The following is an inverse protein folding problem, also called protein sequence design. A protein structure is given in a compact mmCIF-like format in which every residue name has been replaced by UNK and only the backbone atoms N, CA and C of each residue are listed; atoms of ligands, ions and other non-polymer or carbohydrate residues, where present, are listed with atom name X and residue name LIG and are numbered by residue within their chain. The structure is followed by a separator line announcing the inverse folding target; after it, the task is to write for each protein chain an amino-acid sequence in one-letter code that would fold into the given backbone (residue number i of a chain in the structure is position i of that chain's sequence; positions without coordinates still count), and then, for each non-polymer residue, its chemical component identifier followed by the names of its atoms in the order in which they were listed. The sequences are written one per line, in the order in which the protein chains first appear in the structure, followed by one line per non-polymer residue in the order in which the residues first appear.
data_IF_019515393955
#
_entry.id   IF_019515393955
#
_cell.length_a   1.000
_cell.length_b   1.000
_cell.length_c   1.000
_cell.angle_alpha   90.00
_cell.angle_beta   90.00
_cell.angle_gamma   90.00
#
_symmetry.space_group_name_H-M   'P 1'
#
loop_
_entity.id
_entity.type
_entity.pdbx_description
1 polymer ?
#
# COMPACT_ATOMS: atom_id res chain seq x y z
N UNK A 1 -14.11 12.74 33.07
CA UNK A 1 -14.95 11.85 32.26
C UNK A 1 -15.21 12.24 30.24
N UNK A 2 -14.57 12.64 30.11
CA UNK A 2 -14.60 12.87 27.85
C UNK A 2 -13.98 11.44 27.57
N UNK A 3 -12.96 11.24 28.72
CA UNK A 3 -11.63 10.96 27.95
C UNK A 3 -11.92 9.22 27.40
N UNK A 4 -12.88 8.30 28.46
CA UNK A 4 -12.75 7.16 28.28
C UNK A 4 -13.78 6.43 27.15
N UNK A 5 -15.20 7.37 27.03
CA UNK A 5 -15.67 7.28 26.07
C UNK A 5 -15.29 7.22 24.29
N UNK A 6 -14.45 8.18 23.86
CA UNK A 6 -13.46 8.23 22.74
C UNK A 6 -12.72 7.07 22.42
N UNK A 7 -12.42 6.50 23.77
CA UNK A 7 -11.49 4.82 23.40
C UNK A 7 -12.04 3.59 23.30
N UNK A 8 -13.52 3.59 24.08
CA UNK A 8 -14.15 2.54 23.88
C UNK A 8 -14.73 2.77 22.26
N UNK A 9 -14.96 4.14 21.89
CA UNK A 9 -15.60 4.28 20.75
C UNK A 9 -14.93 3.93 19.64
N UNK A 10 -13.30 4.32 19.59
CA UNK A 10 -12.11 4.00 18.62
C UNK A 10 -11.92 2.51 18.41
N UNK A 11 -12.01 1.77 19.81
CA UNK A 11 -11.52 0.55 20.23
C UNK A 11 -13.28 -0.35 19.27
N UNK A 12 -13.92 -0.18 19.55
CA UNK A 12 -15.24 -0.72 18.99
C UNK A 12 -15.47 -0.35 17.18
N UNK A 13 -15.30 0.79 16.81
CA UNK A 13 -14.78 0.97 15.24
C UNK A 13 -13.53 0.07 14.73
N UNK A 14 -12.49 -0.18 15.78
CA UNK A 14 -11.40 -0.50 15.36
C UNK A 14 -11.37 -2.44 15.20
N UNK A 15 -12.03 -2.98 16.28
CA UNK A 15 -12.66 -4.24 16.36
C UNK A 15 -13.73 -4.34 15.30
N UNK A 16 -14.82 -3.58 14.90
CA UNK A 16 -15.79 -3.79 13.95
C UNK A 16 -14.99 -3.96 12.28
N UNK A 17 -14.18 -2.49 12.43
CA UNK A 17 -13.04 -3.26 11.19
C UNK A 17 -12.56 -4.21 11.01
N UNK A 18 -11.71 -4.50 12.04
CA UNK A 18 -11.09 -5.93 12.13
C UNK A 18 -11.97 -7.29 11.74
N UNK A 19 -13.37 -7.19 12.09
CA UNK A 19 -14.24 -8.30 12.56
C UNK A 19 -14.22 -8.45 10.81
N UNK A 20 -14.34 -7.95 9.91
CA UNK A 20 -14.44 -8.19 8.60
C UNK A 20 -13.58 -8.60 8.05
N UNK A 21 -12.65 -9.54 8.88
CA UNK A 21 -10.97 -10.01 7.87
C UNK A 21 -10.48 -10.84 8.73
N UNK A 22 -10.27 -10.48 10.03
CA UNK A 22 -10.04 -11.71 11.00
C UNK A 22 -10.77 -11.72 11.72
N UNK A 23 -11.23 -12.75 12.70
CA UNK A 23 -12.08 -13.01 14.04
C UNK A 23 -11.29 -12.63 14.99
N UNK A 24 -11.90 -11.75 16.09
CA UNK A 24 -10.98 -11.58 17.70
C UNK A 24 -10.04 -12.55 18.00
N UNK A 25 -10.54 -13.84 17.87
CA UNK A 25 -9.45 -15.24 18.19
C UNK A 25 -8.41 -15.33 17.57
N UNK A 26 -8.68 -15.43 16.23
CA UNK A 26 -7.58 -15.72 15.01
C UNK A 26 -6.73 -14.25 15.12
N UNK A 27 -7.15 -12.71 15.95
CA UNK A 27 -6.16 -11.67 15.67
C UNK A 27 -5.69 -12.04 17.40
N UNK A 28 -5.74 -12.54 17.97
CA UNK A 28 -5.06 -12.91 19.20
C UNK A 28 -3.67 -13.68 19.50
N UNK A 29 -4.26 -14.84 18.46
CA UNK A 29 -3.69 -15.86 18.06
C UNK A 29 -3.03 -15.18 16.91
N UNK A 30 -3.35 -14.72 16.06
CA UNK A 30 -1.75 -13.55 15.13
C UNK A 30 -0.76 -12.86 15.93
N UNK A 31 -1.45 -12.05 17.16
CA UNK A 31 -0.73 -10.69 17.89
C UNK A 31 0.37 -11.95 18.58
N UNK A 32 -0.09 -12.63 19.52
CA UNK A 32 0.96 -14.22 20.27
C UNK A 32 2.08 -14.01 19.56
N UNK A 33 1.51 -14.89 18.48
CA UNK A 33 2.51 -15.57 17.38
C UNK A 33 3.66 -14.63 16.52
N UNK A 34 3.19 -13.06 16.44
CA UNK A 34 4.16 -12.22 16.16
C UNK A 34 5.09 -11.97 16.94
N UNK A 35 4.44 -11.99 18.01
CA UNK A 35 5.18 -11.57 19.52
C UNK A 35 6.15 -12.36 19.65
N UNK A 36 5.92 -13.57 19.75
CA UNK A 36 7.13 -14.99 19.74
C UNK A 36 8.13 -15.13 18.32
N UNK A 37 7.40 -15.02 17.19
CA UNK A 37 8.42 -15.00 16.34
C UNK A 37 9.11 -14.01 16.02
N UNK A 38 9.28 -12.60 16.75
CA UNK A 38 9.91 -11.47 16.42
C UNK A 38 10.90 -12.01 17.29
N UNK A 39 10.32 -12.42 18.89
CA UNK A 39 11.34 -12.24 20.27
C UNK A 39 12.26 -13.94 19.46
N UNK A 40 12.31 -14.76 18.87
CA UNK A 40 12.68 -15.98 18.14
C UNK A 40 13.71 -14.79 17.33
N UNK A 41 13.46 -14.16 16.79
CA UNK A 41 14.37 -13.59 15.10
C UNK A 41 14.17 -14.24 14.15
N UNK A 42 12.55 -14.75 14.15
CA UNK A 42 12.58 -15.31 12.68
C UNK A 42 12.61 -14.63 11.36
N UNK A 43 12.82 -15.15 10.51
CA UNK A 43 12.91 -14.07 9.42
C UNK A 43 11.92 -14.24 8.29
N UNK A 44 10.92 -15.11 8.76
CA UNK A 44 9.86 -15.06 8.11
C UNK A 44 8.42 -15.15 8.93
N UNK A 45 8.12 -14.24 9.65
CA UNK A 45 6.88 -14.52 10.71
C UNK A 45 5.66 -15.00 9.96
N UNK A 46 5.43 -13.88 8.89
CA UNK A 46 4.36 -14.42 8.05
C UNK A 46 3.97 -15.44 7.28
N UNK A 47 4.99 -16.20 6.78
CA UNK A 47 4.62 -17.41 6.40
C UNK A 47 4.15 -18.58 7.61
N UNK A 48 4.89 -18.86 8.61
CA UNK A 48 4.67 -19.10 9.39
C UNK A 48 3.36 -19.07 10.27
N UNK A 49 2.97 -17.87 10.38
CA UNK A 49 1.55 -17.77 10.88
C UNK A 49 0.54 -18.15 9.60
N UNK A 50 0.64 -18.17 8.47
CA UNK A 50 -0.01 -18.58 7.36
C UNK A 50 -0.43 -20.14 7.48
N UNK A 51 0.70 -20.76 8.08
CA UNK A 51 0.39 -22.19 8.38
C UNK A 51 -0.59 -22.33 9.58
N UNK A 52 -0.72 -21.54 10.66
CA UNK A 52 -1.49 -21.44 11.63
C UNK A 52 -3.02 -21.04 10.81
N UNK A 53 -2.83 -19.96 10.60
CA UNK A 53 -4.30 -19.05 10.25
C UNK A 53 -4.92 -19.29 8.54
N UNK A 54 -5.96 -19.37 8.70
CA UNK A 54 -6.96 -19.39 7.43
C UNK A 54 -6.51 -18.24 6.32
N UNK A 55 -5.20 -17.68 6.14
CA UNK A 55 -4.52 -16.47 5.37
C UNK A 55 -3.66 -16.51 4.63
N UNK A 56 -3.43 -15.93 3.75
CA UNK A 56 -2.03 -15.92 3.27
C UNK A 56 -1.19 -14.88 3.93
N UNK A 57 0.17 -15.80 3.72
CA UNK A 57 1.19 -14.64 4.23
C UNK A 57 1.48 -12.99 3.79
N UNK A 58 0.65 -12.90 2.04
CA UNK A 58 1.04 -11.84 1.79
C UNK A 58 -0.40 -10.75 2.54
N UNK A 59 -1.35 -11.17 2.63
CA UNK A 59 -2.71 -10.96 3.52
C UNK A 59 -2.57 -10.42 5.25
N UNK A 60 -1.60 -11.43 5.86
CA UNK A 60 -1.17 -10.95 6.88
C UNK A 60 -0.02 -10.00 6.91
N UNK A 61 0.74 -10.39 6.46
CA UNK A 61 1.86 -9.13 5.85
C UNK A 61 1.18 -7.70 5.76
N UNK A 62 -0.08 -7.57 4.79
CA UNK A 62 -0.81 -6.53 4.60
C UNK A 62 -1.32 -6.14 5.89
N UNK A 63 -2.03 -6.81 6.87
CA UNK A 63 -2.80 -6.57 8.24
C UNK A 63 -1.78 -5.77 8.87
N UNK A 64 -0.63 -6.49 9.29
CA UNK A 64 0.26 -6.41 10.37
C UNK A 64 0.60 -4.30 9.68
N UNK A 65 0.94 -4.20 8.57
CA UNK A 65 1.50 -2.84 8.15
C UNK A 65 0.69 -2.08 8.20
N UNK A 66 -1.41 -2.04 8.14
CA UNK A 66 -2.03 -1.37 8.19
C UNK A 66 -2.78 -0.99 9.44
N UNK A 67 -3.03 -1.89 10.36
CA UNK A 67 -3.80 -2.38 11.30
C UNK A 67 -3.82 -3.07 12.70
N UNK A 68 -2.60 -3.78 12.26
CA UNK A 68 -2.36 -4.70 13.75
C UNK A 68 -0.76 -4.63 14.57
N UNK A 69 0.04 -3.72 13.70
CA UNK A 69 0.76 -3.58 14.34
C UNK A 69 0.64 -2.49 15.36
N UNK A 70 1.15 -2.46 16.83
CA UNK A 70 0.90 -1.58 17.72
C UNK A 70 1.42 -0.12 17.38
N UNK A 71 2.30 -0.11 16.89
CA UNK A 71 3.04 0.64 16.81
C UNK A 71 2.47 1.94 15.57
N UNK A 72 1.66 0.90 14.90
CA UNK A 72 0.88 2.05 13.76
C UNK A 72 -0.44 2.57 14.24
N UNK A 73 -0.45 3.93 14.63
CA UNK A 73 -1.18 4.77 15.06
C UNK A 73 -2.67 4.73 14.06
N UNK A 74 -3.98 4.84 14.18
CA UNK A 74 -4.82 4.27 13.62
C UNK A 74 -6.01 5.83 13.31
N UNK A 75 -5.22 6.95 13.96
CA UNK A 75 -6.16 8.23 13.95
C UNK A 75 -6.19 8.68 12.58
N UNK A 76 -6.99 9.78 12.30
CA UNK A 76 -6.88 10.52 11.12
C UNK A 76 -6.01 11.32 11.14
N UNK A 77 -5.08 11.74 9.83
CA UNK A 77 -3.74 12.60 9.57
C UNK A 77 -4.22 13.87 9.98
N UNK A 78 -3.23 14.50 10.74
CA UNK A 78 -3.30 15.89 11.28
C UNK A 78 -3.19 16.96 10.16
N UNK A 79 -3.14 18.15 10.37
CA UNK A 79 -3.04 19.16 9.29
C UNK A 79 -1.52 19.47 9.02
N UNK A 80 -0.64 19.05 10.24
CA UNK A 80 1.23 19.23 10.03
C UNK A 80 1.39 17.90 9.25
N UNK A 81 0.94 17.10 9.52
CA UNK A 81 1.43 15.93 8.83
C UNK A 81 0.56 15.68 7.25
N UNK A 82 -0.53 16.14 7.05
CA UNK A 82 -0.77 16.38 5.71
C UNK A 82 -0.14 17.15 5.11
N UNK A 83 0.33 18.44 5.73
CA UNK A 83 1.36 19.25 5.20
C UNK A 83 2.92 18.95 5.05
N UNK A 84 3.08 18.27 5.69
CA UNK A 84 4.96 17.22 5.70
C UNK A 84 4.72 16.49 4.24
N UNK A 85 3.10 15.56 4.52
CA UNK A 85 2.95 14.32 3.08
C UNK A 85 3.20 15.30 1.70
N UNK A 86 2.78 16.48 1.74
CA UNK A 86 2.50 17.60 0.75
C UNK A 86 4.51 18.13 -0.04
N UNK A 87 4.83 18.57 1.81
CA UNK A 87 6.37 18.86 0.83
C UNK A 87 6.95 17.88 0.33
N UNK A 88 7.07 16.63 1.41
CA UNK A 88 7.99 15.57 0.97
C UNK A 88 7.80 15.07 -0.30
N UNK A 89 6.55 15.09 -0.34
CA UNK A 89 6.49 14.69 -1.97
C UNK A 89 6.21 15.49 -3.72
N UNK A 90 6.29 16.74 -2.66
CA UNK A 90 7.40 17.60 -3.83
C UNK A 90 8.51 17.94 -4.04
N UNK A 91 8.77 17.20 -2.83
CA UNK A 91 10.54 17.42 -2.93
C UNK A 91 11.29 16.11 -3.04
N UNK A 92 10.72 14.73 -3.35
CA UNK A 92 11.31 13.91 -3.61
C UNK A 92 10.75 12.51 -4.60
N UNK A 93 10.02 13.37 -5.33
CA UNK A 93 9.01 12.98 -6.43
C UNK A 93 9.67 13.17 -7.69
N UNK A 94 10.25 11.64 -8.52
CA UNK A 94 10.97 11.44 -9.06
C UNK A 94 9.94 11.56 -10.29
N UNK A 95 11.26 12.32 -11.64
CA UNK A 95 10.44 12.82 -12.69
C UNK A 95 9.53 12.08 -13.65
N UNK A 96 9.42 10.54 -13.17
CA UNK A 96 8.17 9.23 -14.01
C UNK A 96 7.00 9.50 -13.18
N UNK A 97 6.86 10.82 -12.11
CA UNK A 97 5.95 10.34 -10.84
C UNK A 97 5.65 9.62 -10.08
N UNK A 98 6.81 8.60 -9.48
CA UNK A 98 6.97 7.66 -8.73
C UNK A 98 7.21 7.89 -7.76
N UNK A 99 6.41 7.62 -6.33
CA UNK A 99 6.12 8.37 -5.45
C UNK A 99 6.42 7.28 -4.25
N UNK A 100 7.70 6.90 -3.81
CA UNK A 100 8.37 5.83 -2.40
C UNK A 100 7.71 5.65 -0.96
N UNK A 101 6.46 5.40 -1.56
CA UNK A 101 5.61 5.00 0.16
C UNK A 101 6.36 4.58 1.28
N UNK A 102 7.26 4.05 1.41
CA UNK A 102 8.38 2.95 2.22
C UNK A 102 9.30 4.02 3.01
N UNK A 103 9.65 5.11 2.00
CA UNK A 103 10.80 6.14 2.64
C UNK A 103 9.88 7.09 3.33
N UNK A 104 9.10 7.36 2.59
CA UNK A 104 7.75 8.48 3.10
C UNK A 104 7.18 8.02 4.35
N UNK A 105 6.78 6.83 4.60
CA UNK A 105 6.32 6.20 5.80
C UNK A 105 7.39 6.25 7.05
N UNK A 106 8.56 6.36 6.52
CA UNK A 106 9.94 6.30 7.55
C UNK A 106 10.22 7.95 7.84
N UNK A 107 9.75 8.56 7.06
CA UNK A 107 9.99 9.79 7.45
C UNK A 107 8.93 10.70 8.41
N UNK A 108 7.86 9.93 8.08
CA UNK A 108 6.75 10.48 9.04
C UNK A 108 7.22 10.02 10.03
N UNK A 109 7.58 8.55 10.41
CA UNK A 109 7.77 8.30 11.85
C UNK A 109 9.18 8.66 13.04
N UNK A 110 9.90 9.44 11.58
CA UNK A 110 11.43 10.47 12.26
C UNK A 110 10.77 11.84 12.60
N UNK A 111 10.14 12.10 11.66
CA UNK A 111 8.86 13.43 12.37
C UNK A 111 8.07 13.41 13.55
N UNK A 112 7.07 12.58 13.44
CA UNK A 112 5.91 12.73 14.33
C UNK A 112 5.89 11.65 15.84
N UNK A 113 7.13 10.64 15.61
CA UNK A 113 7.40 9.65 16.44
C UNK A 113 6.47 8.57 16.90
N UNK A 114 5.71 8.28 15.51
CA UNK A 114 4.91 7.22 15.10
C UNK A 114 4.41 6.83 13.85
N UNK A 115 4.22 5.44 14.01
CA UNK A 115 4.04 4.76 12.13
C UNK A 115 2.51 5.09 12.09
N UNK A 116 2.52 5.82 10.46
CA UNK A 116 0.92 5.82 10.08
C UNK A 116 0.87 4.86 9.10
N UNK A 117 -0.37 4.45 9.32
CA UNK A 117 -0.51 3.06 8.16
C UNK A 117 -0.70 3.60 6.82
N UNK A 118 -0.05 2.64 5.72
CA UNK A 118 0.59 3.01 4.54
C UNK A 118 -0.13 3.50 3.68
N UNK A 119 -2.04 2.81 3.88
CA UNK A 119 -3.25 3.50 3.09
C UNK A 119 -3.58 4.33 3.94
N UNK A 120 -3.30 4.92 5.29
CA UNK A 120 -3.93 6.28 5.50
C UNK A 120 -3.23 7.59 4.26
N UNK A 121 -1.56 7.19 4.46
CA UNK A 121 -1.32 8.29 4.05
C UNK A 121 -1.37 8.16 2.05
N UNK A 122 -1.69 6.81 1.13
CA UNK A 122 -2.04 6.68 -0.17
C UNK A 122 -3.54 7.48 0.10
N UNK A 123 -4.39 6.92 0.71
CA UNK A 123 -5.50 7.59 0.53
C UNK A 123 -5.79 8.68 0.89
N UNK A 124 -4.59 9.83 1.25
CA UNK A 124 -4.29 11.44 1.38
C UNK A 124 -4.16 11.76 0.41
N UNK A 125 -3.31 11.41 -0.22
CA UNK A 125 -2.92 11.80 -1.43
C UNK A 125 -3.68 11.70 -2.59
N UNK A 126 -4.18 10.76 -2.90
CA UNK A 126 -5.27 10.31 -3.76
C UNK A 126 -6.31 10.99 -4.20
N UNK A 127 -6.99 11.25 -2.59
CA UNK A 127 -8.26 12.12 -2.30
C UNK A 127 -7.85 13.23 -2.63
N UNK A 128 -6.74 13.95 -2.76
CA UNK A 128 -6.04 15.32 -2.66
C UNK A 128 -6.10 14.98 -4.34
N UNK A 129 -5.52 14.40 -5.18
CA UNK A 129 -5.11 14.69 -6.54
C UNK A 129 -6.76 14.23 -7.24
N UNK A 130 -7.33 13.62 -6.93
CA UNK A 130 -9.24 14.08 -7.55
C UNK A 130 -10.35 15.42 -7.14
N UNK A 131 -9.71 15.53 -5.75
CA UNK A 131 -10.13 17.03 -6.01
C UNK A 131 -9.11 18.52 -6.59
N UNK A 132 -8.22 18.04 -7.24
CA UNK A 132 -7.50 18.71 -8.17
C UNK A 132 -7.64 18.44 -9.21
N UNK A 133 -7.66 17.37 -10.05
CA UNK A 133 -7.90 17.14 -11.53
C UNK A 133 -9.27 17.38 -11.68
N UNK A 134 -10.64 17.73 -11.00
CA UNK A 134 -11.15 18.36 -11.53
C UNK A 134 -11.71 20.07 -11.95
N UNK A 135 -10.64 20.60 -11.58
CA UNK A 135 -10.58 21.89 -12.33
C UNK A 135 -9.90 22.59 -12.96
N UNK A 136 -9.44 21.77 -13.91
CA UNK A 136 -8.76 22.16 -15.55
C UNK A 136 -9.57 22.10 -16.67
N UNK A 137 -10.85 21.27 -16.61
CA UNK A 137 -11.49 21.55 -17.76
C UNK A 137 -12.42 21.72 -18.28
N UNK A 138 -12.27 23.19 -17.98
CA UNK A 138 -13.36 24.06 -18.19
C UNK A 138 -12.96 25.67 -18.33
N UNK A 139 -11.98 25.68 -19.16
CA UNK A 139 -11.57 26.78 -19.99
C UNK A 139 -10.91 26.62 -21.31
N UNK A 140 -11.54 27.50 -22.23
CA UNK A 140 -10.91 27.29 -24.17
C UNK A 140 -11.42 25.84 -24.59
N UNK A 141 -12.23 25.64 -25.40
CA UNK A 141 -12.42 26.53 -26.69
C UNK A 141 -13.98 26.56 -27.68
N UNK A 142 -14.67 27.17 -27.34
CA UNK A 142 -15.63 27.90 -28.18
C UNK A 142 -15.54 27.48 -29.45
N UNK A 143 -15.58 27.03 -30.19
CA UNK A 143 -15.36 26.92 -31.70
C UNK A 143 -16.73 27.19 -33.00
N UNK A 144 -16.99 28.00 -33.52
CA UNK A 144 -18.00 28.58 -34.11
C UNK A 144 -19.07 27.40 -34.77
N UNK A 145 -20.09 27.45 -35.18
CA UNK A 145 -21.27 26.78 -36.05
C UNK A 145 -21.08 27.13 -37.25
N UNK A 146 -20.21 26.22 -38.41
CA UNK A 146 -20.69 26.53 -39.13
C UNK A 146 -22.32 26.02 -39.90
N UNK A 147 -23.47 26.21 -40.65
CA UNK A 147 -24.19 25.72 -41.12
C UNK A 147 -23.70 24.49 -42.67
N UNK A 148 -23.94 23.32 -42.50
CA UNK A 148 -24.10 22.38 -43.43
C UNK A 148 -25.20 22.80 -44.76
N UNK A 149 -24.84 22.17 -45.82
CA UNK A 149 -26.20 22.60 -46.25
C UNK A 149 -26.45 20.71 -46.91
N UNK A 150 -27.67 20.70 -47.01
CA UNK A 150 -28.49 19.19 -47.14
C UNK A 150 -28.70 19.03 -48.72
N UNK A 151 -28.22 18.28 -49.23
CA UNK A 151 -28.69 16.71 -49.54
C UNK A 151 -27.71 16.20 -50.59
N UNK A 152 -28.21 14.74 -51.33
CA UNK A 152 -28.98 13.59 -50.40
C UNK A 152 -28.11 11.88 -50.47
N UNK A 153 -28.67 11.41 -50.07
CA UNK A 153 -28.49 9.59 -49.97
C UNK A 153 -26.71 9.07 -49.83
N UNK A 154 -26.57 8.78 -49.14
CA UNK A 154 -25.80 7.24 -49.18
C UNK A 154 -26.19 6.11 -48.08
N UNK A 155 -26.21 4.55 -48.40
CA UNK A 155 -27.15 3.85 -47.88
C UNK A 155 -27.30 3.39 -46.40
N UNK A 156 -27.59 3.19 -45.48
CA UNK A 156 -27.57 2.73 -44.57
C UNK A 156 -26.48 1.28 -44.59
N UNK A 157 -25.61 0.88 -43.75
CA UNK A 157 -25.60 -0.51 -42.58
C UNK A 157 -26.22 -0.91 -41.99
N UNK A 158 -26.57 -2.14 -41.66
CA UNK A 158 -27.63 -2.98 -40.79
C UNK A 158 -26.67 -2.90 -39.27
N UNK A 159 -27.55 -2.33 -38.33
CA UNK A 159 -27.12 -2.40 -36.97
C UNK A 159 -27.04 -3.94 -36.47
N UNK A 160 -25.71 -4.29 -36.46
CA UNK A 160 -25.77 -5.80 -35.36
C UNK A 160 -25.81 -5.19 -33.72
N UNK A 161 -26.22 -5.47 -33.08
CA UNK A 161 -26.39 -5.42 -31.70
C UNK A 161 -24.66 -6.06 -31.19
N UNK A 162 -24.37 -5.08 -30.57
CA UNK A 162 -22.85 -5.12 -29.86
C UNK A 162 -23.14 -6.19 -28.80
N UNK A 163 -22.34 -7.19 -28.70
CA UNK A 163 -21.56 -7.90 -27.31
C UNK A 163 -20.85 -7.36 -26.56
N UNK A 164 -21.54 -7.13 -25.40
CA UNK A 164 -20.86 -6.75 -23.97
C UNK A 164 -19.63 -7.04 -23.64
N UNK A 165 -18.61 -6.31 -23.67
CA UNK A 165 -17.25 -5.99 -22.73
C UNK A 165 -16.45 -6.81 -22.74
N UNK A 166 -15.11 -6.93 -23.22
CA UNK A 166 -14.46 -7.61 -22.60
C UNK A 166 -12.52 -6.08 -22.74
N UNK A 167 -12.20 -5.46 -21.52
CA UNK A 167 -10.90 -5.92 -21.47
C UNK A 167 -9.98 -5.35 -22.05
N UNK A 168 -9.36 -4.08 -21.17
CA UNK A 168 -8.18 -3.92 -21.56
C UNK A 168 -7.30 -3.11 -20.73
N UNK A 169 -6.79 -4.51 -20.18
CA UNK A 169 -4.91 -4.45 -19.67
C UNK A 169 -4.61 -3.50 -18.47
N UNK A 170 -4.02 -3.99 -17.29
CA UNK A 170 -3.07 -3.13 -16.69
C UNK A 170 -2.12 -4.00 -16.91
N UNK A 171 -1.23 -3.68 -17.31
CA UNK A 171 0.15 -3.84 -17.64
C UNK A 171 0.89 -5.39 -16.64
N UNK A 172 0.48 -6.60 -17.37
CA UNK A 172 0.97 -7.09 -16.54
C UNK A 172 3.05 -7.38 -16.56
N UNK A 173 3.13 -7.03 -14.89
CA UNK A 173 4.93 -7.05 -15.62
C UNK A 173 5.17 -8.57 -15.13
N UNK A 174 5.68 -9.10 -16.14
CA UNK A 174 6.54 -10.40 -16.28
C UNK A 174 7.39 -9.92 -15.52
N UNK A 175 8.24 -10.21 -14.44
CA UNK A 175 9.24 -10.66 -13.94
C UNK A 175 10.03 -11.67 -14.53
N UNK A 176 10.93 -11.73 -15.49
CA UNK A 176 11.68 -12.98 -16.21
C UNK A 176 12.73 -12.91 -14.72
N UNK A 177 12.63 -14.42 -14.58
CA UNK A 177 13.47 -14.66 -13.25
C UNK A 177 15.00 -14.48 -13.42
N UNK A 178 15.83 -13.73 -13.15
CA UNK A 178 17.07 -14.26 -13.25
C UNK A 178 17.68 -15.66 -12.67
N UNK A 179 17.95 -16.44 -13.42
CA UNK A 179 18.81 -17.95 -13.41
C UNK A 179 19.82 -17.49 -12.36
N UNK A 180 19.80 -17.64 -11.24
CA UNK A 180 20.59 -17.97 -10.03
C UNK A 180 21.79 -18.81 -10.48
N UNK A 181 23.06 -17.92 -10.63
CA UNK A 181 24.52 -18.45 -10.62
C UNK A 181 24.74 -19.35 -9.83
N UNK A 182 25.10 -20.72 -10.19
CA UNK A 182 25.53 -22.03 -9.84
C UNK A 182 26.66 -22.10 -8.73
N UNK A 183 26.57 -21.60 -7.21
CA UNK A 183 27.83 -21.17 -6.43
C UNK A 183 28.43 -22.87 -6.08
N UNK A 184 29.62 -23.27 -7.04
CA UNK A 184 30.47 -24.22 -6.26
C UNK A 184 31.19 -23.44 -5.10
N UNK A 185 30.90 -24.42 -3.97
CA UNK A 185 31.59 -24.47 -2.86
C UNK A 185 32.55 -24.15 -2.82
N UNK A 186 32.83 -23.00 -2.36
CA UNK A 186 34.58 -22.42 -1.85
C UNK A 186 34.93 -23.15 -0.56
N UNK A 187 35.55 -23.79 -0.34
CA UNK A 187 36.21 -24.26 0.64
C UNK A 187 36.68 -23.57 1.65
N UNK A 188 36.41 -23.76 2.44
CA UNK A 188 36.72 -22.85 3.97
C UNK A 188 38.35 -23.31 4.36
N UNK A 189 39.05 -22.48 4.73
CA UNK A 189 40.24 -22.56 4.81
C UNK A 189 39.88 -22.45 6.38
N UNK A 190 40.58 -23.66 7.39
CA UNK A 190 40.82 -23.85 8.33
C UNK A 190 41.99 -23.18 9.18
N UNK A 191 41.04 -22.12 9.86
CA UNK A 191 41.78 -21.28 10.68
C UNK A 191 42.49 -21.62 12.01
N UNK A 192 43.98 -21.87 12.00
CA UNK A 192 44.67 -22.31 13.59
C UNK A 192 44.90 -21.44 14.38
N UNK A 193 44.10 -21.44 15.62
CA UNK A 193 44.15 -20.67 16.73
C UNK A 193 45.42 -20.73 17.04
N UNK A 194 46.46 -19.65 17.40
CA UNK A 194 47.49 -19.90 17.93
C UNK A 194 47.70 -18.26 18.49
N UNK A 195 47.40 -18.05 19.74
CA UNK A 195 48.22 -16.72 20.21
C UNK A 195 49.14 -17.48 21.56
N UNK A 196 50.10 -16.97 21.58
CA UNK A 196 50.85 -17.09 22.90
C UNK A 196 50.99 -16.10 23.46
N UNK A 197 50.99 -16.88 25.10
CA UNK A 197 51.61 -15.60 26.41
C UNK A 197 52.69 -14.98 25.90
N UNK A 198 52.63 -13.70 26.73
CA UNK A 198 53.56 -13.41 27.87
C UNK A 198 53.10 -13.17 29.03
#
# INVERSE_FOLDING_TARGET
MKRLLTEEVSEKIFIKKMKRLLTEEESEIFLDGMSELTCNGCRNPFIKMAEVLPFNSRQLCNYWRNYLDPEVHQGSLSDEEKQFIDEWIKLNRIENGVITWKTLRHELKNQFGFLRSENAVKNYWYSKQNRTGAVEESESLVLPQIPYPTDPEMPIPIQQPNPIALSTLQPYCKHEDPKLPDYKAVDTPDYKVATQLP
#
